data_IF_410534815784
#
_entry.id   IF_410534815784
#
_cell.length_a   1.000
_cell.length_b   1.000
_cell.length_c   1.000
_cell.angle_alpha   90.00
_cell.angle_beta   90.00
_cell.angle_gamma   90.00
#
_symmetry.space_group_name_H-M   'P 1'
#
loop_
_entity.id
_entity.type
_entity.pdbx_description
1 polymer ?
#
# COMPACT_ATOMS: atom_id res chain seq x y z
N UNK A 1 74.46 22.93 14.82
CA UNK A 1 74.34 22.68 16.29
C UNK A 1 73.42 21.32 16.08
N UNK A 2 74.03 20.19 15.88
CA UNK A 2 73.22 18.94 15.38
C UNK A 2 72.38 18.49 16.26
N UNK A 3 71.14 18.49 15.81
CA UNK A 3 70.18 17.55 16.69
C UNK A 3 69.63 16.53 16.34
N UNK A 4 69.75 14.89 17.00
CA UNK A 4 69.70 13.57 16.24
C UNK A 4 68.16 13.69 16.77
N UNK A 5 67.57 12.71 15.98
CA UNK A 5 66.31 12.28 16.17
C UNK A 5 66.26 10.68 16.43
N UNK A 6 65.84 10.07 17.49
CA UNK A 6 65.70 8.75 18.18
C UNK A 6 64.04 8.48 18.27
N UNK A 7 63.91 7.40 17.67
CA UNK A 7 62.07 7.08 17.71
C UNK A 7 62.61 5.89 18.71
N UNK A 8 61.91 6.17 19.88
CA UNK A 8 61.04 4.54 20.69
C UNK A 8 60.14 4.56 20.94
N UNK A 9 59.19 3.40 20.00
CA UNK A 9 58.26 2.86 19.73
C UNK A 9 57.11 3.02 21.26
N UNK A 10 55.99 3.02 21.27
CA UNK A 10 54.54 2.23 21.66
C UNK A 10 53.76 2.15 20.78
N UNK A 11 52.97 0.66 21.02
CA UNK A 11 51.87 0.32 20.39
C UNK A 11 51.11 0.73 21.51
N UNK A 12 49.89 1.28 20.80
CA UNK A 12 48.23 1.12 21.66
C UNK A 12 47.70 1.04 20.88
N UNK A 13 46.74 0.01 21.80
CA UNK A 13 45.70 -1.09 21.40
C UNK A 13 44.73 -0.37 21.64
N UNK A 14 43.60 -0.66 20.51
CA UNK A 14 41.84 -1.02 21.45
C UNK A 14 41.19 0.68 20.79
N UNK A 15 40.28 0.70 19.83
CA UNK A 15 39.33 1.36 19.57
C UNK A 15 38.26 0.18 18.74
N UNK A 16 38.26 -0.79 18.94
CA UNK A 16 36.93 -1.39 18.39
C UNK A 16 35.54 -0.55 18.87
N UNK A 17 35.11 0.78 18.12
CA UNK A 17 33.97 1.45 17.91
C UNK A 17 33.14 0.42 17.60
N UNK A 18 32.31 0.00 18.27
CA UNK A 18 30.86 -1.04 18.36
C UNK A 18 29.84 0.09 18.26
N UNK A 19 29.87 -0.09 16.30
CA UNK A 19 28.55 0.99 16.36
C UNK A 19 26.71 0.11 16.15
N UNK A 20 26.07 0.25 17.31
CA UNK A 20 25.48 0.19 17.57
C UNK A 20 24.45 0.95 17.43
N UNK A 21 24.21 0.96 15.70
CA UNK A 21 23.29 1.33 15.27
C UNK A 21 21.74 0.24 15.62
N UNK A 22 21.27 0.65 16.15
CA UNK A 22 20.05 0.33 16.92
C UNK A 22 19.11 1.13 15.40
N UNK A 23 18.82 -0.05 14.69
CA UNK A 23 17.71 -0.25 13.45
C UNK A 23 16.50 -0.01 14.24
N UNK A 24 16.03 1.73 14.89
CA UNK A 24 14.50 1.21 15.27
C UNK A 24 13.66 1.24 13.73
N UNK A 25 13.87 -0.34 13.96
CA UNK A 25 12.15 -0.48 12.64
C UNK A 25 11.11 0.60 13.12
N UNK A 26 10.88 1.25 12.32
CA UNK A 26 9.95 2.39 12.72
C UNK A 26 8.76 1.22 12.55
N UNK A 27 7.75 0.93 13.36
CA UNK A 27 6.42 1.02 13.17
C UNK A 27 5.92 1.22 12.28
N UNK A 28 5.78 0.48 11.33
CA UNK A 28 5.16 0.61 9.96
C UNK A 28 3.68 0.90 10.58
N UNK A 29 3.55 2.57 10.57
CA UNK A 29 2.06 3.21 10.94
C UNK A 29 1.13 2.61 10.02
N UNK A 30 0.50 1.74 10.83
CA UNK A 30 -0.86 1.32 9.84
C UNK A 30 -1.74 2.17 8.89
N UNK A 31 -1.21 2.45 8.47
CA UNK A 31 -2.28 3.09 7.34
C UNK A 31 -3.26 2.72 6.77
N UNK A 32 -4.01 3.40 5.93
CA UNK A 32 -5.44 3.06 5.49
C UNK A 32 -5.24 3.18 3.46
N UNK A 33 -5.17 1.89 2.86
CA UNK A 33 -5.72 1.96 1.86
C UNK A 33 -7.14 1.73 1.54
N UNK A 34 -7.28 2.45 -0.56
CA UNK A 34 -8.35 2.12 -0.54
C UNK A 34 -8.24 2.00 -2.12
N UNK A 35 -8.97 1.20 -3.05
CA UNK A 35 -9.38 1.28 -4.09
C UNK A 35 -10.48 1.70 -4.57
N UNK A 36 -10.73 2.73 -5.62
CA UNK A 36 -11.82 3.09 -6.31
C UNK A 36 -11.85 2.79 -7.90
N UNK A 37 -12.89 2.20 -8.32
CA UNK A 37 -13.15 1.62 -9.57
C UNK A 37 -14.59 2.42 -10.08
N UNK A 38 -14.21 3.25 -11.57
CA UNK A 38 -15.63 3.89 -12.35
C UNK A 38 -15.88 3.15 -13.80
N UNK A 39 -16.41 4.05 -14.53
CA UNK A 39 -17.15 3.10 -16.14
C UNK A 39 -15.84 2.63 -16.67
N UNK A 40 -14.80 3.54 -17.01
CA UNK A 40 -13.62 3.34 -17.21
C UNK A 40 -12.17 3.48 -16.91
N UNK A 41 -12.17 3.32 -15.29
CA UNK A 41 -10.92 3.86 -14.69
C UNK A 41 -10.90 3.26 -13.24
N UNK A 42 -9.76 3.35 -12.70
CA UNK A 42 -9.41 2.66 -11.83
C UNK A 42 -7.89 3.82 -10.90
N UNK A 43 -8.92 3.92 -9.40
CA UNK A 43 -7.31 4.74 -8.71
C UNK A 43 -7.37 3.61 -7.17
N UNK A 44 -5.77 3.52 -7.06
CA UNK A 44 -5.26 3.05 -5.65
C UNK A 44 -4.62 4.32 -4.81
N UNK A 45 -4.71 3.79 -3.51
CA UNK A 45 -4.10 4.82 -2.40
C UNK A 45 -3.58 4.04 -1.56
N UNK A 46 -2.75 4.59 -0.99
CA UNK A 46 -1.94 3.81 0.40
C UNK A 46 -1.33 4.70 0.87
N UNK A 47 -1.32 4.31 2.30
CA UNK A 47 -0.07 4.80 3.11
C UNK A 47 -1.12 6.31 3.86
N UNK A 48 -2.20 6.37 4.03
CA UNK A 48 -3.17 7.63 4.78
C UNK A 48 -3.40 7.38 6.21
N UNK A 49 -3.71 8.34 7.07
CA UNK A 49 -4.32 8.59 8.29
C UNK A 49 -5.71 8.32 8.48
N UNK A 50 -6.00 7.91 7.59
CA UNK A 50 -7.95 7.72 7.80
C UNK A 50 -7.95 7.28 6.56
N UNK A 51 -8.92 6.17 6.35
CA UNK A 51 -9.67 5.70 5.40
C UNK A 51 -10.35 6.68 4.31
N UNK A 52 -11.39 7.93 4.95
CA UNK A 52 -11.62 8.75 4.15
C UNK A 52 -10.52 9.73 3.90
N UNK A 53 -9.49 9.99 4.14
CA UNK A 53 -8.51 10.48 3.06
C UNK A 53 -7.41 9.53 2.02
N UNK A 54 -7.57 8.09 2.37
CA UNK A 54 -7.16 7.31 1.54
C UNK A 54 -8.31 6.72 0.16
N UNK A 55 -9.67 6.92 0.33
CA UNK A 55 -10.65 6.82 -0.15
C UNK A 55 -10.88 7.86 -1.39
N UNK A 56 -11.04 9.27 -0.95
CA UNK A 56 -10.90 10.72 -1.21
C UNK A 56 -9.37 10.72 -2.74
N UNK A 57 -7.91 10.38 -2.15
CA UNK A 57 -7.03 9.72 -3.03
C UNK A 57 -6.83 8.66 -4.20
N UNK A 58 -7.79 7.51 -4.13
CA UNK A 58 -8.40 6.82 -4.46
C UNK A 58 -9.36 6.70 -6.16
N UNK A 59 -9.92 8.10 -5.27
CA UNK A 59 -11.13 8.78 -6.21
C UNK A 59 -10.44 9.70 -7.32
N UNK A 60 -9.46 10.37 -6.44
CA UNK A 60 -8.55 11.41 -7.48
C UNK A 60 -7.90 10.31 -8.13
N UNK A 61 -7.29 9.56 -7.86
CA UNK A 61 -6.45 8.46 -8.73
C UNK A 61 -7.41 7.93 -9.88
N UNK A 62 -8.18 7.89 -9.51
CA UNK A 62 -9.37 6.91 -10.47
C UNK A 62 -9.77 8.34 -11.66
N UNK A 63 -10.51 9.17 -11.19
CA UNK A 63 -10.63 10.36 -12.79
C UNK A 63 -9.49 10.84 -12.89
N UNK A 64 -8.18 10.98 -12.32
CA UNK A 64 -6.97 11.21 -13.35
C UNK A 64 -6.85 10.24 -14.37
N UNK A 65 -6.91 8.67 -13.83
CA UNK A 65 -6.61 7.63 -14.90
C UNK A 65 -7.89 7.38 -16.14
N UNK A 66 -9.21 8.69 -16.52
CA UNK A 66 -10.08 8.83 -17.09
C UNK A 66 -11.46 8.16 -16.87
N UNK A 67 -11.43 7.62 -15.54
CA UNK A 67 -12.48 7.26 -15.15
C UNK A 67 -13.73 8.28 -14.52
N UNK A 68 -14.97 8.25 -15.57
CA UNK A 68 -15.66 8.92 -15.29
C UNK A 68 -16.30 9.19 -14.14
N UNK A 69 -17.41 8.51 -13.35
CA UNK A 69 -18.15 8.66 -12.31
C UNK A 69 -17.72 7.78 -11.05
N UNK A 70 -15.90 7.18 -10.53
CA UNK A 70 -15.38 6.91 -9.42
C UNK A 70 -16.15 6.79 -8.63
N UNK A 71 -17.27 6.39 -8.52
CA UNK A 71 -18.50 6.24 -7.41
C UNK A 71 -18.45 5.23 -6.27
N UNK A 72 -18.14 4.45 -6.84
CA UNK A 72 -17.48 3.06 -6.01
C UNK A 72 -15.90 2.59 -5.91
N UNK A 73 -16.24 2.66 -4.25
CA UNK A 73 -14.71 2.88 -3.85
C UNK A 73 -15.11 1.70 -2.20
N UNK A 74 -13.24 1.28 -2.18
CA UNK A 74 -13.35 0.42 -0.84
C UNK A 74 -12.38 0.57 -0.27
N UNK A 75 -11.98 1.13 1.00
CA UNK A 75 -11.05 1.88 2.42
C UNK A 75 -11.26 0.71 3.51
N UNK A 76 -9.79 -0.17 3.65
CA UNK A 76 -9.56 -0.58 4.81
C UNK A 76 -8.05 -0.60 4.89
N UNK A 77 -7.25 -1.46 6.25
CA UNK A 77 -6.19 -0.92 6.42
C UNK A 77 -5.30 -1.65 5.36
N UNK A 78 -4.10 -0.90 5.85
CA UNK A 78 -3.00 -1.07 4.02
C UNK A 78 -2.26 -2.59 4.31
N UNK A 79 -2.56 -3.32 5.63
CA UNK A 79 -2.48 -5.14 5.73
C UNK A 79 -3.26 -5.38 4.55
N UNK A 80 -4.78 -4.79 4.01
CA UNK A 80 -5.94 -6.02 3.64
C UNK A 80 -5.18 -6.15 2.05
N UNK A 81 -5.81 -7.15 1.97
CA UNK A 81 -6.07 -7.61 -0.07
C UNK A 81 -7.61 -6.99 -0.50
N UNK A 82 -7.27 -6.16 -1.61
CA UNK A 82 -7.94 -5.38 -2.72
C UNK A 82 -8.71 -5.87 -3.85
N UNK A 83 -9.89 -5.48 -4.18
CA UNK A 83 -9.81 -6.18 -5.72
C UNK A 83 -10.72 -4.70 -6.29
N UNK A 84 -10.64 -4.58 -7.44
CA UNK A 84 -11.54 -4.16 -8.28
C UNK A 84 -11.95 -4.65 -9.74
N UNK A 85 -13.34 -4.70 -9.98
CA UNK A 85 -13.61 -4.86 -11.22
C UNK A 85 -14.67 -4.72 -11.48
N UNK A 86 -15.56 -5.23 -12.96
CA UNK A 86 -16.80 -4.53 -13.82
C UNK A 86 -17.49 -6.03 -13.50
N UNK A 87 -18.38 -6.40 -13.19
CA UNK A 87 -19.29 -7.36 -13.34
C UNK A 87 -20.84 -6.73 -13.95
N UNK A 88 -21.48 -7.12 -15.31
CA UNK A 88 -22.23 -6.60 -16.48
C UNK A 88 -21.61 -5.72 -16.72
N UNK A 89 -20.65 -4.71 -16.99
CA UNK A 89 -20.50 -3.58 -17.08
C UNK A 89 -20.39 -2.43 -15.80
N UNK A 90 -20.72 -2.94 -14.86
CA UNK A 90 -20.89 -2.19 -13.53
C UNK A 90 -19.53 -2.55 -12.71
N UNK A 91 -18.84 -1.04 -11.54
CA UNK A 91 -17.69 -1.10 -11.80
C UNK A 91 -18.10 -1.95 -10.35
N UNK A 92 -17.17 -2.36 -9.49
CA UNK A 92 -17.06 -2.90 -7.59
C UNK A 92 -16.12 -2.95 -7.33
N UNK A 93 -16.28 -2.72 -5.94
CA UNK A 93 -14.73 -3.01 -5.22
C UNK A 93 -15.38 -3.66 -3.81
N UNK A 94 -13.83 -4.40 -3.93
CA UNK A 94 -13.98 -5.42 -2.26
C UNK A 94 -12.92 -5.38 -1.63
N UNK A 95 -12.79 -5.79 -0.20
CA UNK A 95 -11.51 -5.58 0.42
C UNK A 95 -11.41 -7.50 1.38
N UNK A 96 -10.45 -7.47 1.41
CA UNK A 96 -10.82 -8.85 2.73
C UNK A 96 -9.54 -8.86 3.43
N UNK A 97 -8.73 -9.13 5.01
CA UNK A 97 -8.34 -9.48 5.80
C UNK A 97 -7.05 -10.70 5.37
N UNK A 98 -8.05 -11.72 4.44
CA UNK A 98 -7.52 -12.92 4.70
C UNK A 98 -6.64 -13.45 3.12
N UNK A 99 -7.47 -13.17 1.79
CA UNK A 99 -6.46 -13.09 0.84
C UNK A 99 -7.17 -12.34 -0.33
N UNK A 100 -6.70 -12.16 -1.23
CA UNK A 100 -7.71 -11.68 -2.78
C UNK A 100 -8.76 -12.61 -3.53
N UNK A 101 -8.64 -13.91 -2.82
CA UNK A 101 -9.79 -14.84 -3.39
C UNK A 101 -11.34 -14.61 -2.36
N UNK A 102 -11.01 -14.41 -1.35
CA UNK A 102 -11.85 -14.01 -0.10
C UNK A 102 -12.64 -12.56 -0.74
N UNK A 103 -12.05 -11.89 -1.16
CA UNK A 103 -12.18 -10.07 -1.16
C UNK A 103 -12.50 -10.17 -2.78
N UNK A 104 -12.14 -11.09 -3.90
CA UNK A 104 -13.00 -11.38 -5.31
C UNK A 104 -14.48 -11.65 -4.70
N UNK A 105 -14.40 -12.88 -3.95
CA UNK A 105 -15.52 -13.44 -3.72
C UNK A 105 -17.04 -12.52 -2.94
N UNK A 106 -16.34 -11.56 -2.06
CA UNK A 106 -17.13 -10.22 -1.42
C UNK A 106 -17.34 -9.30 -2.54
N UNK A 107 -16.39 -9.36 -3.87
CA UNK A 107 -17.10 -8.43 -4.63
C UNK A 107 -18.00 -9.08 -5.54
N UNK A 108 -18.06 -10.31 -5.78
CA UNK A 108 -19.08 -11.26 -6.88
C UNK A 108 -20.46 -11.36 -6.17
N UNK A 109 -20.32 -11.47 -4.47
CA UNK A 109 -21.62 -11.50 -3.82
C UNK A 109 -22.14 -10.19 -3.91
N UNK A 110 -21.71 -8.91 -4.09
CA UNK A 110 -21.85 -7.61 -4.28
C UNK A 110 -22.95 -7.48 -5.56
N UNK A 111 -21.93 -7.81 -6.40
CA UNK A 111 -22.33 -7.81 -7.91
C UNK A 111 -23.34 -8.68 -8.01
N UNK A 112 -23.66 -9.73 -8.14
CA UNK A 112 -25.33 -10.77 -7.78
C UNK A 112 -25.98 -9.92 -6.93
N UNK A 113 -26.06 -9.92 -5.93
CA UNK A 113 -27.26 -8.99 -5.40
C UNK A 113 -27.72 -8.07 -5.77
N UNK A 114 -27.09 -7.13 -7.07
CA UNK A 114 -27.28 -6.10 -7.96
C UNK A 114 -27.82 -6.95 -9.19
N UNK A 115 -27.82 -8.09 -9.42
CA UNK A 115 -28.32 -8.84 -10.97
C UNK A 115 -26.91 -9.22 -11.61
N UNK A 116 -26.11 -8.63 -11.33
CA UNK A 116 -24.98 -8.31 -12.39
C UNK A 116 -23.62 -9.73 -11.75
N UNK A 117 -23.96 -10.32 -13.44
CA UNK A 117 -23.61 -12.50 -13.00
C UNK A 117 -21.84 -12.82 -13.37
N UNK A 118 -21.59 -11.42 -14.53
CA UNK A 118 -20.42 -11.80 -15.49
C UNK A 118 -19.23 -11.03 -14.95
N UNK A 119 -18.59 -11.69 -14.04
CA UNK A 119 -17.26 -10.50 -13.38
C UNK A 119 -15.86 -10.41 -14.01
N UNK A 120 -15.19 -9.58 -14.46
CA UNK A 120 -13.92 -9.16 -14.86
C UNK A 120 -13.21 -8.80 -13.31
N UNK A 121 -12.61 -9.62 -12.73
CA UNK A 121 -11.50 -8.68 -11.69
C UNK A 121 -10.32 -8.91 -11.76
N UNK A 122 -9.44 -8.05 -11.37
CA UNK A 122 -8.82 -6.63 -11.20
C UNK A 122 -8.50 -6.96 -10.11
N UNK A 123 -6.98 -7.15 -9.62
CA UNK A 123 -6.65 -7.66 -8.01
C UNK A 123 -5.37 -6.55 -7.95
N UNK A 124 -5.14 -5.83 -6.77
CA UNK A 124 -3.80 -4.87 -6.22
C UNK A 124 -3.50 -5.73 -4.84
N UNK A 125 -2.02 -5.55 -4.92
CA UNK A 125 -1.67 -6.22 -3.28
C UNK A 125 -0.71 -5.29 -2.75
#
# INVERSE_FOLDING_TARGET
MKIIFSPKNVLSISGLSLLSTCLAASPALAGYSAIAQGVRGWGWATGYSTMEKARQAAIRNCRGNGGGSCSVSTAEKDDWYFVGGYCGGMPYTAASKHNWNVAADILRRKAKKDGNYNCHIEVER
#
